data_IF_682673629721
#
_entry.id   IF_682673629721
#
_cell.length_a   1.000
_cell.length_b   1.000
_cell.length_c   1.000
_cell.angle_alpha   90.00
_cell.angle_beta   90.00
_cell.angle_gamma   90.00
#
_symmetry.space_group_name_H-M   'P 1'
#
loop_
_entity.id
_entity.type
_entity.pdbx_description
1 polymer ?
#
# COMPACT_ATOMS: atom_id res chain seq x y z
N UNK A 1 -27.14 15.36 0.84
CA UNK A 1 -26.51 14.85 0.43
C UNK A 1 -24.91 15.73 0.24
N UNK A 2 -24.61 15.70 1.80
CA UNK A 2 -22.84 16.30 1.01
C UNK A 2 -22.42 15.24 0.55
N UNK A 3 -21.64 16.41 -0.11
CA UNK A 3 -20.03 15.42 -1.25
C UNK A 3 -19.06 15.56 -0.14
N UNK A 4 -18.45 14.46 0.03
CA UNK A 4 -17.63 14.22 0.74
C UNK A 4 -16.24 15.06 0.42
N UNK A 5 -15.80 15.23 -0.47
CA UNK A 5 -14.99 16.22 -1.11
C UNK A 5 -15.06 17.58 -1.28
N UNK A 6 -14.36 18.82 -1.06
CA UNK A 6 -14.49 20.07 -1.09
C UNK A 6 -13.58 19.99 -2.61
N UNK A 7 -13.10 21.36 -3.54
CA UNK A 7 -13.10 21.68 -4.42
C UNK A 7 -11.86 21.34 -4.54
N UNK A 8 -10.88 22.09 -3.48
CA UNK A 8 -9.30 21.85 -3.16
C UNK A 8 -8.83 20.05 -3.12
N UNK A 9 -9.81 19.23 -2.43
CA UNK A 9 -9.86 17.92 -2.67
C UNK A 9 -9.75 17.29 -4.16
N UNK A 10 -10.41 17.73 -4.82
CA UNK A 10 -10.65 17.25 -6.37
C UNK A 10 -9.31 17.52 -6.90
N UNK A 11 -8.89 18.68 -6.63
CA UNK A 11 -8.12 19.48 -7.49
C UNK A 11 -6.29 18.70 -7.49
N UNK A 12 -6.18 18.85 -5.78
CA UNK A 12 -5.42 18.10 -4.99
C UNK A 12 -5.12 16.42 -6.01
N UNK A 13 -6.01 15.72 -6.22
CA UNK A 13 -6.27 14.49 -6.58
C UNK A 13 -5.84 14.05 -7.88
N UNK A 14 -7.25 15.04 -8.59
CA UNK A 14 -6.65 15.55 -10.34
C UNK A 14 -4.86 15.24 -10.36
N UNK A 15 -4.49 16.53 -9.59
CA UNK A 15 -3.10 16.73 -9.52
C UNK A 15 -2.25 15.67 -9.43
N UNK A 16 -2.15 15.10 -8.09
CA UNK A 16 -1.60 13.84 -7.71
C UNK A 16 -1.02 12.82 -8.49
N UNK A 17 -2.88 12.55 -8.98
CA UNK A 17 -3.00 11.25 -9.59
C UNK A 17 -2.45 11.47 -11.05
N UNK A 18 -2.43 12.55 -11.98
CA UNK A 18 -1.92 12.67 -13.26
C UNK A 18 -0.58 12.91 -13.23
N UNK A 19 -0.07 13.77 -12.71
CA UNK A 19 1.33 13.73 -12.10
C UNK A 19 1.75 12.26 -11.94
N UNK A 20 2.05 11.54 -11.20
CA UNK A 20 2.98 10.46 -10.65
C UNK A 20 1.97 9.14 -11.71
N UNK A 21 0.88 8.99 -12.46
CA UNK A 21 0.44 8.32 -13.17
C UNK A 21 1.19 8.69 -14.45
N UNK A 22 1.31 9.73 -15.22
CA UNK A 22 2.39 10.23 -16.52
C UNK A 22 3.81 10.16 -16.26
N UNK A 23 4.52 10.43 -14.91
CA UNK A 23 5.88 10.12 -14.35
C UNK A 23 5.94 8.52 -14.54
N UNK A 24 5.33 8.19 -13.69
CA UNK A 24 5.28 6.38 -13.49
C UNK A 24 5.25 5.75 -14.34
N UNK A 25 4.09 5.77 -15.72
CA UNK A 25 3.32 5.59 -16.79
C UNK A 25 4.63 5.73 -18.10
N UNK A 26 5.08 6.92 -18.18
CA UNK A 26 6.54 7.07 -18.88
C UNK A 26 7.57 6.10 -18.78
N UNK A 27 7.97 6.04 -17.59
CA UNK A 27 9.28 4.99 -17.10
C UNK A 27 8.70 3.74 -17.16
N UNK A 28 7.55 3.10 -16.94
CA UNK A 28 6.86 1.86 -17.28
C UNK A 28 6.52 1.10 -18.52
N UNK A 29 6.03 2.16 -19.82
CA UNK A 29 6.16 2.04 -20.75
C UNK A 29 7.38 1.98 -21.16
N UNK A 30 8.55 2.99 -21.08
CA UNK A 30 10.09 2.72 -21.98
C UNK A 30 10.58 1.59 -21.55
N UNK A 31 10.49 1.02 -20.09
CA UNK A 31 10.76 -0.44 -19.65
C UNK A 31 10.48 -1.17 -20.81
N UNK A 32 9.01 -1.44 -21.07
CA UNK A 32 8.44 -2.51 -21.43
C UNK A 32 9.05 -1.79 -22.60
N UNK A 33 9.33 -1.12 -23.39
CA UNK A 33 9.48 -0.33 -24.87
C UNK A 33 10.63 -1.71 -25.07
N UNK A 34 11.99 -1.51 -24.03
CA UNK A 34 13.38 -1.82 -23.97
C UNK A 34 12.91 -3.45 -24.14
N UNK A 35 12.10 -3.83 -22.73
CA UNK A 35 12.02 -5.24 -22.99
C UNK A 35 11.78 -6.23 -23.75
N UNK A 36 10.72 -5.62 -24.58
CA UNK A 36 10.49 -6.01 -26.05
C UNK A 36 11.04 -6.22 -26.75
N UNK A 37 12.37 -5.35 -27.05
CA UNK A 37 13.03 -5.43 -28.30
C UNK A 37 14.37 -6.27 -27.95
N UNK A 38 14.63 -6.26 -26.48
CA UNK A 38 15.38 -7.04 -25.86
C UNK A 38 15.20 -8.92 -26.18
N UNK A 39 14.04 -9.19 -26.61
CA UNK A 39 13.51 -10.41 -25.97
C UNK A 39 11.72 -10.39 -25.13
N UNK A 40 10.86 -10.68 -25.99
CA UNK A 40 9.83 -11.26 -24.25
C UNK A 40 9.92 -12.05 -24.19
N UNK A 41 10.13 -13.27 -23.90
CA UNK A 41 10.17 -14.29 -23.83
C UNK A 41 11.22 -14.58 -21.93
N UNK A 42 12.19 -13.39 -22.22
CA UNK A 42 13.46 -13.24 -21.44
C UNK A 42 13.02 -11.84 -20.32
N UNK A 43 11.83 -10.96 -20.72
CA UNK A 43 11.30 -9.68 -19.81
C UNK A 43 10.04 -9.91 -20.27
N UNK A 44 9.13 -10.93 -19.75
CA UNK A 44 7.46 -11.17 -20.22
C UNK A 44 7.11 -10.56 -18.70
N UNK A 45 7.42 -10.41 -17.63
CA UNK A 45 7.46 -9.57 -15.99
C UNK A 45 7.10 -8.54 -16.44
N UNK A 46 7.97 -7.43 -16.89
CA UNK A 46 7.96 -6.05 -17.50
C UNK A 46 7.22 -5.97 -18.69
N UNK A 47 6.18 -6.55 -19.34
CA UNK A 47 5.31 -5.92 -20.28
C UNK A 47 3.73 -6.50 -19.49
N UNK A 48 4.04 -7.68 -18.54
CA UNK A 48 2.67 -8.09 -17.54
C UNK A 48 2.58 -7.13 -16.58
N UNK A 49 3.17 -6.54 -16.37
CA UNK A 49 2.91 -4.91 -15.03
C UNK A 49 2.75 -4.08 -15.88
N UNK A 50 3.14 -3.46 -17.20
CA UNK A 50 2.01 -2.63 -17.76
C UNK A 50 0.65 -2.71 -17.90
N UNK A 51 0.71 -3.79 -18.80
CA UNK A 51 -0.89 -5.00 -18.55
C UNK A 51 -1.79 -4.69 -17.56
N UNK A 52 -1.42 -4.98 -16.52
CA UNK A 52 -2.30 -5.76 -15.44
C UNK A 52 -3.04 -4.44 -15.18
N UNK A 53 -2.27 -3.05 -14.95
CA UNK A 53 -2.83 -2.14 -14.38
C UNK A 53 -4.33 -1.41 -15.12
N UNK A 54 -3.94 -1.11 -16.39
CA UNK A 54 -5.02 -0.81 -17.29
C UNK A 54 -6.07 -2.10 -16.76
N UNK A 55 -5.89 -3.67 -16.80
CA UNK A 55 -6.72 -4.30 -16.68
C UNK A 55 -7.57 -4.67 -15.82
N UNK A 56 -6.65 -3.99 -14.53
CA UNK A 56 -7.24 -3.67 -13.04
C UNK A 56 -8.30 -2.88 -13.07
N UNK A 57 -8.16 -2.17 -13.77
CA UNK A 57 -8.85 -0.55 -13.67
C UNK A 57 -10.20 -0.90 -14.12
N UNK A 58 -10.13 -1.40 -15.98
CA UNK A 58 -11.38 -1.63 -16.36
C UNK A 58 -12.14 -3.29 -15.86
N UNK A 59 -11.39 -4.10 -15.05
CA UNK A 59 -12.10 -5.30 -13.87
C UNK A 59 -13.14 -4.61 -13.20
N UNK A 60 -12.21 -3.37 -12.27
CA UNK A 60 -12.92 -2.89 -10.79
C UNK A 60 -14.08 -1.63 -11.85
N UNK A 61 -14.08 -1.47 -12.95
CA UNK A 61 -15.11 -0.56 -13.83
C UNK A 61 -16.63 -1.30 -13.95
N UNK A 62 -15.91 -3.00 -14.76
CA UNK A 62 -17.05 -3.77 -14.96
C UNK A 62 -17.46 -4.48 -14.00
N UNK A 63 -17.19 -4.27 -12.41
CA UNK A 63 -17.31 -4.93 -11.15
C UNK A 63 -18.39 -3.63 -11.05
N UNK A 64 -18.05 -2.62 -10.49
CA UNK A 64 -18.72 -1.67 -10.13
C UNK A 64 -20.47 -1.71 -10.81
N UNK A 65 -20.10 -1.71 -12.16
CA UNK A 65 -21.35 -1.88 -12.92
C UNK A 65 -22.14 -3.19 -12.77
N UNK A 66 -21.36 -4.28 -12.07
CA UNK A 66 -22.52 -5.25 -11.74
C UNK A 66 -23.11 -5.47 -10.15
N UNK A 67 -22.20 -4.63 -9.79
CA UNK A 67 -22.42 -4.59 -8.08
C UNK A 67 -22.18 -3.45 -7.75
N UNK A 68 -23.26 -2.61 -7.80
CA UNK A 68 -23.43 -0.91 -7.81
C UNK A 68 -23.66 -0.68 -6.28
N UNK A 69 -24.36 -1.62 -5.77
CA UNK A 69 -24.13 -1.63 -4.16
C UNK A 69 -23.38 -1.69 -2.89
N UNK A 70 -22.13 -2.76 -3.51
CA UNK A 70 -21.24 -2.60 -3.24
C UNK A 70 -19.66 -1.89 -3.30
N UNK A 71 -20.08 -1.87 -4.34
CA UNK A 71 -19.04 -1.06 -5.15
C UNK A 71 -19.37 0.07 -5.95
N UNK A 72 -20.19 1.30 -5.66
CA UNK A 72 -20.82 2.40 -6.03
C UNK A 72 -19.47 2.72 -7.07
N UNK A 73 -19.77 3.06 -8.67
CA UNK A 73 -19.49 3.73 -9.32
C UNK A 73 -18.55 5.41 -9.06
N UNK A 74 -19.19 5.88 -8.09
CA UNK A 74 -18.61 7.19 -7.34
C UNK A 74 -17.35 7.24 -7.21
N UNK A 75 -17.14 5.78 -6.38
CA UNK A 75 -16.22 5.68 -5.64
C UNK A 75 -15.13 5.42 -6.86
N UNK A 76 -15.13 5.10 -8.21
CA UNK A 76 -13.94 4.99 -9.02
C UNK A 76 -13.73 6.24 -9.98
N UNK A 77 -15.42 6.69 -10.51
CA UNK A 77 -15.25 8.14 -11.05
C UNK A 77 -15.57 9.28 -10.63
N UNK A 78 -14.93 10.24 -11.02
CA UNK A 78 -15.55 11.85 -10.37
C UNK A 78 -16.75 11.63 -10.40
N UNK A 79 -17.95 12.19 -9.70
CA UNK A 79 -18.95 12.79 -9.51
C UNK A 79 -18.99 14.01 -10.36
N UNK A 80 -20.00 13.75 -11.61
CA UNK A 80 -20.45 14.36 -12.36
C UNK A 80 -20.60 16.48 -12.13
N UNK A 81 -20.51 16.49 -11.07
CA UNK A 81 -20.48 18.16 -10.34
C UNK A 81 -19.03 18.61 -10.78
N UNK A 82 -18.16 18.03 -10.55
CA UNK A 82 -16.83 17.83 -10.57
C UNK A 82 -15.61 17.58 -11.63
N UNK A 83 -16.36 17.03 -12.54
CA UNK A 83 -15.59 16.77 -13.76
C UNK A 83 -14.87 17.67 -14.51
N UNK A 84 -15.59 18.60 -15.09
CA UNK A 84 -15.07 19.77 -15.42
C UNK A 84 -13.63 20.30 -14.53
N UNK A 85 -13.69 20.20 -13.22
CA UNK A 85 -12.61 21.41 -12.13
C UNK A 85 -11.71 19.51 -12.36
N UNK A 86 -11.88 18.31 -12.17
CA UNK A 86 -10.79 17.43 -12.25
C UNK A 86 -9.90 17.53 -13.63
N UNK A 87 -10.95 17.08 -15.12
CA UNK A 87 -10.32 17.73 -16.10
C UNK A 87 -9.19 18.27 -16.18
N UNK A 88 -10.01 19.63 -16.37
CA UNK A 88 -9.00 21.19 -16.38
C UNK A 88 -7.66 20.77 -15.28
N UNK A 89 -8.03 20.47 -13.89
CA UNK A 89 -6.60 20.24 -13.13
C UNK A 89 -5.68 18.75 -14.00
N UNK A 90 -6.30 18.09 -14.05
CA UNK A 90 -5.47 16.78 -14.97
C UNK A 90 -4.80 17.41 -16.39
N UNK A 91 -5.47 18.23 -17.40
CA UNK A 91 -4.71 18.67 -18.13
C UNK A 91 -3.54 19.76 -17.88
N UNK A 92 -4.02 20.77 -16.35
CA UNK A 92 -2.32 21.52 -16.27
C UNK A 92 -1.32 20.54 -15.80
N UNK A 93 -1.86 19.50 -14.84
CA UNK A 93 -0.85 18.73 -14.17
C UNK A 93 -0.35 17.85 -15.52
N UNK A 94 -0.81 17.18 -16.29
CA UNK A 94 -0.04 16.55 -17.37
C UNK A 94 0.90 17.58 -18.09
N UNK A 95 0.51 18.79 -18.35
CA UNK A 95 1.33 19.82 -18.86
C UNK A 95 2.52 19.75 -18.42
N UNK A 96 2.41 20.43 -16.96
CA UNK A 96 3.17 20.22 -15.53
C UNK A 96 4.26 18.91 -15.67
N UNK A 97 3.76 17.59 -15.84
CA UNK A 97 4.08 16.44 -16.04
C UNK A 97 5.64 16.20 -17.19
N UNK A 98 4.79 17.02 -18.76
CA UNK A 98 5.56 17.20 -19.98
C UNK A 98 7.17 17.80 -19.67
N UNK A 99 6.62 19.29 -18.83
CA UNK A 99 7.82 20.34 -18.23
C UNK A 99 8.64 19.36 -17.22
N UNK A 100 8.52 18.76 -16.48
CA UNK A 100 8.60 18.01 -15.51
C UNK A 100 10.11 17.18 -15.98
N UNK A 101 9.60 16.15 -17.37
CA UNK A 101 9.98 15.29 -17.93
C UNK A 101 11.27 15.99 -18.76
N UNK A 102 11.06 17.00 -19.25
CA UNK A 102 11.80 17.81 -20.26
C UNK A 102 13.01 18.50 -19.16
N UNK A 103 13.00 18.77 -18.41
CA UNK A 103 13.93 19.60 -17.28
C UNK A 103 14.90 18.16 -16.77
N UNK A 104 13.74 17.41 -16.31
CA UNK A 104 14.75 15.99 -15.87
C UNK A 104 15.63 15.77 -16.98
N UNK A 105 15.39 15.27 -18.62
CA UNK A 105 16.37 14.95 -19.68
C UNK A 105 17.51 16.21 -20.09
N UNK A 106 16.95 17.24 -19.95
CA UNK A 106 17.81 18.90 -20.19
C UNK A 106 19.37 18.43 -19.30
N UNK A 107 18.82 18.53 -17.77
CA UNK A 107 19.89 18.37 -16.55
C UNK A 107 20.20 17.43 -16.27
N UNK A 108 20.09 16.33 -17.69
CA UNK A 108 20.70 15.09 -16.81
C UNK A 108 20.44 14.34 -15.38
N UNK A 109 19.00 14.82 -14.58
CA UNK A 109 18.64 14.59 -13.19
C UNK A 109 18.51 12.98 -13.53
N UNK A 110 18.18 12.62 -15.19
CA UNK A 110 17.71 11.10 -15.08
C UNK A 110 18.77 10.23 -14.67
N UNK A 111 20.59 10.30 -14.95
CA UNK A 111 21.44 10.08 -15.02
C UNK A 111 21.72 9.78 -13.16
N UNK A 112 21.75 11.28 -12.75
CA UNK A 112 22.25 11.12 -11.40
C UNK A 112 21.38 9.97 -10.48
N UNK A 113 19.60 10.42 -10.80
CA UNK A 113 18.75 9.69 -9.86
C UNK A 113 19.45 7.64 -10.47
N UNK A 114 19.02 7.77 -11.32
CA UNK A 114 19.69 6.49 -11.84
C UNK A 114 21.28 6.05 -11.21
N UNK A 115 21.92 6.56 -10.33
CA UNK A 115 22.94 6.43 -9.66
C UNK A 115 22.80 6.53 -8.31
N UNK A 116 21.97 6.97 -7.92
CA UNK A 116 21.13 6.77 -6.28
C UNK A 116 20.77 5.28 -5.68
N UNK A 117 21.00 5.40 -4.71
CA UNK A 117 20.90 3.40 -4.28
C UNK A 117 19.04 3.57 -4.23
N UNK A 118 18.03 4.57 -4.13
CA UNK A 118 16.96 4.41 -3.90
C UNK A 118 16.48 4.01 -5.09
N UNK A 119 16.99 4.61 -6.35
CA UNK A 119 16.91 4.12 -7.45
C UNK A 119 17.10 2.72 -8.08
N UNK A 120 18.24 2.42 -7.55
CA UNK A 120 18.58 1.47 -7.51
C UNK A 120 18.00 0.36 -7.04
N UNK A 121 17.12 0.45 -5.60
CA UNK A 121 16.14 -0.52 -4.66
C UNK A 121 14.93 -0.18 -5.13
N UNK A 122 14.63 0.79 -6.40
CA UNK A 122 12.80 0.81 -6.89
C UNK A 122 13.37 -0.35 -8.09
N UNK A 123 14.29 0.04 -9.10
CA UNK A 123 14.74 -0.41 -10.04
C UNK A 123 14.89 -2.24 -9.87
N UNK A 124 15.25 -2.53 -8.79
CA UNK A 124 15.42 -4.28 -8.52
C UNK A 124 14.14 -4.47 -7.85
N UNK A 125 13.60 -4.01 -7.38
CA UNK A 125 12.02 -4.49 -6.37
C UNK A 125 10.71 -3.69 -7.27
N UNK A 126 10.51 -3.26 -8.44
CA UNK A 126 9.75 -2.98 -9.21
C UNK A 126 8.72 -3.66 -9.44
N UNK A 127 8.47 -5.16 -9.57
CA UNK A 127 7.69 -6.48 -9.59
C UNK A 127 6.93 -5.82 -8.29
N UNK A 128 7.74 -6.29 -6.76
CA UNK A 128 7.37 -5.78 -5.39
C UNK A 128 6.54 -4.69 -5.43
N UNK A 129 6.98 -3.48 -5.39
CA UNK A 129 6.50 -2.23 -5.58
C UNK A 129 5.06 -2.35 -6.67
N UNK A 130 5.12 -2.95 -7.45
CA UNK A 130 3.85 -2.92 -8.24
C UNK A 130 3.12 -3.93 -7.39
N UNK A 131 3.02 -4.90 -7.50
CA UNK A 131 1.92 -5.87 -6.30
C UNK A 131 1.46 -5.41 -5.34
N UNK A 132 2.14 -4.37 -4.52
CA UNK A 132 2.23 -3.81 -3.34
C UNK A 132 1.48 -2.45 -3.76
N UNK A 133 1.20 -2.02 -4.67
CA UNK A 133 0.19 -1.25 -5.12
C UNK A 133 -1.26 -1.81 -5.44
N UNK A 134 -1.16 -2.82 -5.66
CA UNK A 134 -1.95 -3.23 -6.28
C UNK A 134 -3.03 -4.02 -5.66
N UNK A 135 -2.60 -5.01 -4.23
CA UNK A 135 -2.66 -5.14 -3.20
C UNK A 135 -3.43 -3.88 -2.24
N UNK A 136 -2.99 -2.70 -1.98
CA UNK A 136 -3.29 -1.58 -1.55
C UNK A 136 -4.28 -1.07 -1.79
N UNK A 137 -4.87 -1.09 -3.28
CA UNK A 137 -5.93 -0.55 -4.06
C UNK A 137 -7.22 -1.32 -3.92
N UNK A 138 -6.47 -3.02 -4.07
CA UNK A 138 -7.58 -4.09 -3.76
C UNK A 138 -8.04 -3.56 -2.29
N UNK A 139 -7.15 -3.47 -1.51
CA UNK A 139 -7.77 -4.01 -0.40
C UNK A 139 -8.85 -2.33 0.28
N UNK A 140 -8.01 -1.55 -0.20
CA UNK A 140 -9.09 -0.22 -0.28
C UNK A 140 -10.38 0.20 -0.62
N UNK A 141 -10.33 -0.50 -1.66
CA UNK A 141 -11.69 -0.81 -2.86
C UNK A 141 -12.62 -2.40 -1.33
N UNK A 142 -11.87 -3.42 -0.93
CA UNK A 142 -12.49 -3.83 0.37
C UNK A 142 -12.66 -3.25 1.44
N UNK A 143 -11.76 -2.56 1.83
CA UNK A 143 -12.35 -1.79 3.05
C UNK A 143 -13.23 -0.80 3.01
N UNK A 144 -13.39 -0.11 1.86
CA UNK A 144 -14.60 0.83 1.76
C UNK A 144 -15.93 -0.31 1.16
N UNK A 145 -16.09 -1.42 1.38
CA UNK A 145 -17.24 -2.08 0.87
C UNK A 145 -17.42 -2.98 2.55
N UNK A 146 -16.40 -3.17 2.98
CA UNK A 146 -16.52 -3.68 4.53
C UNK A 146 -16.92 -2.93 5.44
N UNK A 147 -16.00 -1.71 5.43
CA UNK A 147 -17.11 -0.94 6.72
C UNK A 147 -17.88 0.13 6.23
N UNK A 148 -19.02 -0.21 5.62
CA UNK A 148 -19.97 0.32 5.10
C UNK A 148 -21.04 0.35 6.04
N UNK A 149 -21.40 1.41 7.26
CA UNK A 149 -22.72 1.29 7.58
C UNK A 149 -23.82 -0.10 7.43
N UNK A 150 -23.60 -0.44 5.94
CA UNK A 150 -25.22 -0.98 5.96
C UNK A 150 -24.15 -2.74 5.80
N UNK A 151 -23.25 -2.62 6.24
CA UNK A 151 -22.33 -4.04 6.99
C UNK A 151 -22.39 -4.22 7.94
N UNK A 152 -23.34 -4.15 8.70
CA UNK A 152 -22.65 -4.36 10.48
C UNK A 152 -22.11 -5.45 10.61
N UNK A 153 -20.50 -5.02 10.25
CA UNK A 153 -19.37 -6.09 11.05
C UNK A 153 -19.00 -6.30 11.91
N UNK A 154 -18.97 -5.30 12.56
CA UNK A 154 -18.83 -5.42 13.90
C UNK A 154 -18.73 -6.43 14.44
N UNK A 155 -20.26 -7.90 14.86
CA UNK A 155 -20.15 -8.63 15.04
C UNK A 155 -20.43 -9.74 14.33
N UNK A 156 -19.94 -10.00 12.88
CA UNK A 156 -20.02 -10.80 11.84
C UNK A 156 -18.96 -11.71 12.09
N UNK A 157 -17.61 -10.61 11.71
CA UNK A 157 -16.53 -11.31 11.33
C UNK A 157 -15.25 -11.67 12.72
N UNK A 158 -15.53 -12.48 13.10
CA UNK A 158 -14.70 -13.14 13.95
C UNK A 158 -14.41 -12.12 15.43
N UNK A 159 -15.75 -11.54 15.69
CA UNK A 159 -15.77 -10.28 16.96
C UNK A 159 -14.34 -9.75 16.83
N UNK A 160 -14.21 -9.13 15.57
CA UNK A 160 -13.17 -7.86 15.56
C UNK A 160 -13.65 -6.69 15.72
N UNK A 161 -12.33 -6.06 16.67
CA UNK A 161 -12.82 -4.82 17.19
C UNK A 161 -12.78 -3.34 16.18
N UNK A 162 -13.56 -3.27 15.12
CA UNK A 162 -13.17 -2.91 14.21
C UNK A 162 -13.65 -1.47 14.34
N UNK A 163 -14.95 -1.51 15.06
CA UNK A 163 -15.43 0.13 15.32
C UNK A 163 -14.90 0.54 16.01
N UNK A 164 -14.26 0.18 17.45
CA UNK A 164 -13.32 0.78 18.36
C UNK A 164 -11.90 0.71 17.75
N UNK A 165 -11.30 0.01 16.47
CA UNK A 165 -10.46 0.63 16.12
C UNK A 165 -10.56 1.61 14.69
N UNK A 166 -11.27 1.73 14.50
CA UNK A 166 -12.19 2.79 13.21
C UNK A 166 -11.79 4.27 14.24
N UNK A 167 -12.48 4.08 15.70
CA UNK A 167 -12.66 4.94 16.33
C UNK A 167 -10.98 5.94 16.53
N UNK A 168 -10.65 4.94 17.55
CA UNK A 168 -8.97 4.95 17.87
C UNK A 168 -8.16 5.81 16.75
N UNK A 169 -8.23 5.14 15.95
CA UNK A 169 -7.44 5.71 14.45
C UNK A 169 -8.06 6.75 14.10
N UNK A 170 -9.04 7.09 13.81
CA UNK A 170 -9.66 8.21 12.95
C UNK A 170 -10.02 9.63 13.66
N UNK A 171 -10.38 9.30 14.98
CA UNK A 171 -11.55 10.77 15.66
C UNK A 171 -10.61 11.67 16.25
N UNK A 172 -10.57 12.31 16.55
CA UNK A 172 -9.39 13.46 17.02
C UNK A 172 -9.44 13.37 18.62
N UNK A 173 -10.53 13.52 19.07
CA UNK A 173 -10.35 13.13 20.38
C UNK A 173 -10.28 11.42 21.21
N UNK A 174 -10.23 10.63 20.50
CA UNK A 174 -10.41 8.98 20.86
C UNK A 174 -9.98 9.03 21.97
N UNK A 175 -10.79 8.09 22.59
CA UNK A 175 -11.76 7.64 23.33
C UNK A 175 -10.49 6.97 24.21
N UNK A 176 -10.69 6.84 25.30
CA UNK A 176 -9.76 6.31 26.79
C UNK A 176 -9.34 4.66 26.16
N UNK A 177 -8.20 4.58 25.54
CA UNK A 177 -7.43 3.71 25.00
C UNK A 177 -6.49 3.21 25.57
N UNK A 178 -6.98 2.37 26.56
CA UNK A 178 -5.94 1.91 27.90
C UNK A 178 -6.22 0.14 26.97
N UNK A 179 -5.59 -0.01 25.89
CA UNK A 179 -5.37 -1.92 25.71
C UNK A 179 -4.18 -1.85 26.15
N UNK A 180 -3.54 -2.74 26.96
CA UNK A 180 -2.57 -3.03 27.63
C UNK A 180 -1.73 -4.59 26.27
N UNK A 181 -2.75 -5.06 26.01
CA UNK A 181 -2.49 -5.62 25.02
C UNK A 181 -1.69 -5.24 23.59
N UNK A 182 -1.85 -4.05 22.99
CA UNK A 182 -1.56 -2.76 22.11
C UNK A 182 -0.76 -1.90 22.44
N UNK A 183 0.36 -1.93 23.31
CA UNK A 183 0.49 -0.53 23.53
C UNK A 183 1.21 0.30 22.94
N UNK A 184 1.64 0.31 22.18
CA UNK A 184 2.22 1.09 20.99
C UNK A 184 1.29 1.50 20.11
N UNK A 185 0.05 0.85 19.66
CA UNK A 185 -0.85 1.20 19.07
C UNK A 185 -1.05 3.03 18.52
N UNK A 186 -1.55 4.11 19.92
CA UNK A 186 -1.25 5.28 20.08
C UNK A 186 -0.17 5.99 19.59
N UNK A 187 1.13 5.34 19.80
CA UNK A 187 2.58 6.22 19.30
C UNK A 187 2.64 5.73 17.90
N UNK A 188 2.06 4.66 17.16
CA UNK A 188 2.53 4.35 16.20
C UNK A 188 1.78 4.59 14.91
N UNK A 189 0.05 3.44 15.26
CA UNK A 189 -0.52 3.48 13.96
C UNK A 189 -1.23 4.54 14.09
N UNK A 190 -1.66 5.39 14.88
CA UNK A 190 -2.53 6.63 15.31
C UNK A 190 -2.12 8.06 14.51
N UNK A 191 -0.84 8.29 14.97
CA UNK A 191 -0.03 9.31 14.40
C UNK A 191 -0.05 8.99 12.80
N UNK A 192 0.34 8.13 12.24
CA UNK A 192 0.32 7.79 10.79
C UNK A 192 -1.15 7.79 10.15
N UNK A 193 -2.18 7.58 10.99
CA UNK A 193 -3.55 7.83 10.10
C UNK A 193 -3.74 9.39 10.36
N UNK A 194 -3.29 9.89 11.44
CA UNK A 194 -3.94 11.28 11.55
C UNK A 194 -3.08 11.85 10.70
N UNK A 195 -1.44 11.44 9.96
CA UNK A 195 -1.36 12.17 8.78
C UNK A 195 -1.61 12.04 7.67
N UNK A 196 -2.17 11.13 7.46
CA UNK A 196 -3.21 10.58 6.33
C UNK A 196 -4.13 11.17 6.46
N UNK A 197 -4.86 11.71 7.41
CA UNK A 197 -6.37 12.15 7.57
C UNK A 197 -5.98 13.63 7.33
N UNK A 198 -5.06 14.23 7.68
CA UNK A 198 -4.17 15.73 6.92
C UNK A 198 -4.50 15.91 6.00
N UNK A 199 -4.02 15.06 4.65
CA UNK A 199 -4.22 15.16 3.71
C UNK A 199 -5.76 14.78 2.79
N UNK A 200 -6.70 14.36 3.77
CA UNK A 200 -7.66 13.84 3.21
C UNK A 200 -9.00 14.77 4.27
N UNK A 201 -8.34 15.94 4.86
CA UNK A 201 -9.41 17.02 4.79
C UNK A 201 -10.38 16.49 6.51
N UNK A 202 -8.74 15.84 7.47
CA UNK A 202 -9.83 15.23 8.69
C UNK A 202 -10.61 14.35 8.35
N UNK A 203 -10.99 13.47 7.41
CA UNK A 203 -11.56 12.17 7.34
C UNK A 203 -11.88 11.29 8.08
N UNK A 204 -12.23 11.59 9.24
CA UNK A 204 -11.92 10.41 10.49
C UNK A 204 -12.54 9.10 9.68
N UNK A 205 -13.16 8.82 9.18
CA UNK A 205 -13.51 7.52 8.81
C UNK A 205 -13.02 7.08 7.26
N UNK A 206 -11.98 7.40 6.37
CA UNK A 206 -11.66 7.48 5.67
C UNK A 206 -10.36 7.03 5.69
N UNK A 207 -9.58 7.65 6.55
CA UNK A 207 -7.95 7.63 6.85
C UNK A 207 -7.54 6.43 7.72
N UNK A 208 -8.23 5.71 8.20
CA UNK A 208 -8.02 4.54 8.91
C UNK A 208 -8.32 3.41 7.83
N UNK A 209 -9.06 3.70 6.89
CA UNK A 209 -8.96 2.82 5.46
C UNK A 209 -7.84 3.03 4.91
N UNK A 210 -7.68 4.11 4.65
CA UNK A 210 -6.14 4.37 3.60
C UNK A 210 -4.74 3.91 4.43
N UNK A 211 -5.67 4.01 6.11
CA UNK A 211 -3.67 3.44 6.46
C UNK A 211 -3.62 2.07 6.46
N UNK A 212 -4.63 1.09 6.88
CA UNK A 212 -4.53 -0.23 6.77
C UNK A 212 -3.89 -0.60 5.39
N UNK A 213 -5.08 -0.21 4.25
CA UNK A 213 -4.62 -0.74 2.82
C UNK A 213 -3.07 -0.33 2.64
N UNK A 214 -2.60 0.68 3.34
CA UNK A 214 -1.22 1.21 2.69
C UNK A 214 0.14 0.44 3.32
N UNK A 215 -0.57 0.25 5.06
CA UNK A 215 -0.07 -1.11 5.23
C UNK A 215 0.00 -2.26 4.83
N UNK A 216 -1.02 -3.29 4.18
CA UNK A 216 -1.20 -4.38 3.90
C UNK A 216 -0.54 -4.34 2.62
N UNK A 217 -0.44 -2.98 1.42
CA UNK A 217 0.81 -2.68 0.33
C UNK A 217 2.09 -3.27 0.61
N UNK A 218 2.63 -2.02 1.70
CA UNK A 218 4.29 -2.25 2.48
C UNK A 218 4.08 -3.89 2.90
N UNK A 219 3.01 -4.46 3.29
CA UNK A 219 3.89 -5.87 4.02
C UNK A 219 4.10 -6.69 2.44
N UNK A 220 2.55 -6.25 1.65
CA UNK A 220 3.22 -7.14 0.87
C UNK A 220 4.09 -6.80 -0.02
N UNK A 221 4.83 -5.38 -0.52
CA UNK A 221 6.11 -5.28 -1.15
C UNK A 221 7.68 -6.17 -0.14
N UNK A 222 7.01 -6.03 1.52
CA UNK A 222 8.46 -6.52 1.68
C UNK A 222 8.23 -8.22 1.90
N UNK A 223 7.34 -9.00 1.58
CA UNK A 223 6.86 -9.91 1.46
C UNK A 223 7.77 -10.37 -0.09
N UNK A 224 7.85 -9.39 -1.18
CA UNK A 224 8.71 -9.47 -1.94
C UNK A 224 9.96 -9.45 -2.03
N UNK A 225 10.29 -8.27 -1.43
CA UNK A 225 11.83 -8.24 -0.92
C UNK A 225 12.13 -9.77 0.17
N UNK A 226 11.40 -10.17 0.90
CA UNK A 226 12.34 -11.45 1.60
C UNK A 226 11.79 -12.94 0.61
N UNK A 227 10.78 -13.00 0.08
CA UNK A 227 11.01 -14.10 -0.97
C UNK A 227 12.19 -13.84 -2.27
N UNK A 228 11.98 -12.81 -2.55
CA UNK A 228 13.29 -12.81 -3.97
C UNK A 228 14.16 -13.20 -3.36
N UNK A 229 15.06 -12.79 -2.36
CA UNK A 229 16.27 -12.91 -1.63
C UNK A 229 15.89 -14.67 -1.17
N UNK A 230 15.23 -15.11 -0.74
CA UNK A 230 14.67 -16.59 -0.28
C UNK A 230 15.02 -17.76 -1.55
N UNK A 231 14.11 -17.37 -2.44
CA UNK A 231 13.94 -17.89 -3.80
C UNK A 231 14.94 -17.59 -4.60
N UNK A 232 15.55 -16.52 -4.64
CA UNK A 232 16.49 -16.04 -6.28
C UNK A 232 15.92 -16.36 -7.54
N UNK A 233 14.86 -16.33 -7.57
CA UNK A 233 14.21 -16.36 -9.34
C UNK A 233 13.17 -15.61 -8.84
N UNK A 234 13.04 -14.15 -9.57
CA UNK A 234 12.03 -13.35 -9.93
C UNK A 234 10.80 -13.46 -9.98
N UNK A 235 10.47 -14.67 -10.66
CA UNK A 235 8.96 -14.90 -11.19
C UNK A 235 8.27 -16.15 -10.09
N UNK A 236 9.36 -16.90 -10.21
CA UNK A 236 8.58 -17.26 -8.64
C UNK A 236 8.30 -16.71 -7.06
N UNK A 237 9.22 -15.78 -7.03
CA UNK A 237 9.03 -14.88 -5.64
C UNK A 237 7.70 -13.92 -6.15
N UNK A 238 7.74 -14.08 -7.77
CA UNK A 238 6.63 -12.72 -8.12
C UNK A 238 5.16 -13.65 -7.71
N UNK A 239 5.25 -14.63 -7.53
CA UNK A 239 3.81 -15.73 -8.09
C UNK A 239 3.54 -15.68 -6.61
N UNK A 240 4.91 -15.62 -5.41
CA UNK A 240 4.42 -16.20 -4.35
C UNK A 240 4.50 -15.52 -3.22
N UNK A 241 4.32 -14.06 -3.74
CA UNK A 241 3.86 -12.69 -3.22
C UNK A 241 2.53 -12.06 -3.79
N UNK A 242 2.14 -12.62 -4.75
CA UNK A 242 0.70 -12.41 -5.46
C UNK A 242 -0.03 -13.22 -4.26
N UNK A 243 0.60 -14.72 -4.75
CA UNK A 243 -0.52 -16.28 -3.55
C UNK A 243 -0.16 -15.41 -2.18
N UNK A 244 0.86 -14.68 -1.69
CA UNK A 244 0.28 -14.50 -0.07
C UNK A 244 -0.58 -13.25 0.04
N UNK A 245 -0.30 -12.30 -1.24
CA UNK A 245 -1.82 -11.10 -0.75
C UNK A 245 -2.80 -11.17 -1.39
N UNK A 246 -3.37 -12.41 -1.88
CA UNK A 246 -4.16 -13.05 -2.29
C UNK A 246 -5.13 -13.89 -1.23
N UNK A 247 -4.14 -14.25 -0.16
CA UNK A 247 -4.57 -15.13 1.14
C UNK A 247 -5.96 -14.39 1.33
N UNK A 248 -6.82 -15.13 1.88
CA UNK A 248 -8.27 -14.31 2.44
C UNK A 248 -7.51 -13.97 4.02
N UNK A 249 -6.84 -14.38 4.65
CA UNK A 249 -6.48 -13.80 6.02
C UNK A 249 -5.62 -12.11 5.48
N UNK A 250 -5.19 -12.15 4.36
CA UNK A 250 -4.28 -10.66 4.17
C UNK A 250 -5.12 -9.71 3.95
N UNK A 251 -5.93 -10.50 2.63
CA UNK A 251 -7.07 -9.58 1.85
C UNK A 251 -8.62 -9.23 3.06
N UNK A 252 -8.79 -9.84 4.58
CA UNK A 252 -9.56 -9.49 5.21
C UNK A 252 -8.78 -8.66 6.05
N UNK A 253 -7.67 -8.78 7.13
CA UNK A 253 -6.92 -7.95 7.75
C UNK A 253 -6.29 -6.82 7.55
N UNK A 254 -6.08 -6.65 5.68
CA UNK A 254 -5.77 -5.33 4.53
C UNK A 254 -7.04 -4.61 4.63
N UNK A 255 -8.16 -4.95 5.09
CA UNK A 255 -9.48 -4.23 4.94
C UNK A 255 -10.29 -4.20 5.67
N UNK A 256 -10.25 -4.62 7.08
CA UNK A 256 -10.72 -4.68 8.23
C UNK A 256 -9.93 -3.74 9.25
N UNK A 257 -10.92 -2.32 10.09
CA UNK A 257 -9.79 -1.86 10.65
C UNK A 257 -9.42 -1.87 11.83
N UNK A 258 -8.72 -2.69 12.08
CA UNK A 258 -7.86 -3.74 13.09
C UNK A 258 -6.22 -3.57 13.26
N UNK A 259 -5.82 -4.09 13.79
CA UNK A 259 -4.24 -3.91 14.20
C UNK A 259 -3.28 -5.02 13.77
N UNK A 260 -3.75 -5.91 13.06
CA UNK A 260 -3.10 -7.12 12.82
C UNK A 260 -2.78 -6.90 11.54
N UNK A 261 -3.02 -6.27 10.51
CA UNK A 261 -1.98 -5.67 9.53
C UNK A 261 -0.55 -4.71 9.54
N UNK A 262 -0.88 -4.05 10.69
CA UNK A 262 0.35 -3.46 11.38
C UNK A 262 1.26 -4.41 11.88
N UNK A 263 0.61 -5.43 12.84
CA UNK A 263 1.20 -6.42 13.38
C UNK A 263 1.88 -6.81 12.26
N UNK A 264 0.94 -7.95 11.14
CA UNK A 264 1.85 -8.01 10.27
C UNK A 264 3.07 -7.49 9.83
N UNK A 265 2.85 -6.10 9.56
CA UNK A 265 3.61 -5.64 8.24
C UNK A 265 5.18 -5.23 9.86
N UNK A 266 4.76 -4.98 10.94
CA UNK A 266 5.98 -4.83 11.87
C UNK A 266 7.13 -6.57 11.50
N UNK A 267 6.12 -7.15 12.06
CA UNK A 267 6.82 -8.18 11.98
C UNK A 267 7.38 -9.09 10.90
N UNK A 268 6.92 -8.90 9.32
CA UNK A 268 7.55 -8.51 8.19
C UNK A 268 9.02 -7.99 8.45
N UNK A 269 8.72 -6.87 8.58
CA UNK A 269 9.86 -5.89 8.78
C UNK A 269 10.84 -6.96 9.65
N UNK A 270 10.94 -7.04 10.94
CA UNK A 270 11.41 -7.71 11.60
C UNK A 270 12.32 -9.11 10.54
N UNK A 271 11.11 -9.82 9.95
CA UNK A 271 12.53 -10.77 9.57
C UNK A 271 12.97 -10.38 8.31
N UNK A 272 12.83 -9.39 7.98
CA UNK A 272 13.70 -9.00 6.89
C UNK A 272 15.05 -8.43 7.20
N UNK A 273 15.22 -7.81 8.81
CA UNK A 273 16.35 -7.43 9.31
C UNK A 273 17.23 -9.18 9.58
N UNK A 274 16.39 -9.71 10.42
CA UNK A 274 17.15 -10.87 10.61
C UNK A 274 17.51 -11.75 9.38
N UNK A 275 16.79 -11.54 8.24
CA UNK A 275 17.13 -12.43 6.86
C UNK A 275 18.56 -11.66 6.26
N UNK A 276 18.79 -10.55 6.44
CA UNK A 276 19.43 -9.65 5.93
C UNK A 276 20.92 -9.74 7.06
N UNK A 277 21.08 -10.60 8.13
CA UNK A 277 22.04 -10.80 9.44
C UNK A 277 22.09 -9.51 9.89
N UNK A 278 21.13 -8.50 9.66
CA UNK A 278 21.10 -7.76 10.91
C UNK A 278 21.82 -7.82 12.64
N UNK A 279 22.77 -7.48 13.23
CA UNK A 279 23.72 -7.65 14.22
C UNK A 279 23.42 -6.49 15.47
N UNK A 280 22.69 -5.61 14.81
CA UNK A 280 22.57 -4.67 15.61
C UNK A 280 21.94 -4.12 16.84
N UNK A 281 21.76 -4.46 18.00
CA UNK A 281 20.87 -4.25 19.26
C UNK A 281 20.22 -3.57 19.26
N UNK A 282 20.84 -2.04 18.57
CA UNK A 282 20.14 -0.58 18.37
C UNK A 282 19.51 -1.05 17.36
N UNK A 283 18.83 -1.73 16.79
CA UNK A 283 17.84 -1.71 15.57
C UNK A 283 17.34 -3.29 15.40
N UNK A 284 17.49 -4.19 16.35
CA UNK A 284 16.81 -5.35 16.59
C UNK A 284 16.02 -5.03 17.78
N UNK A 285 16.21 -4.62 18.81
CA UNK A 285 15.67 -4.31 20.27
C UNK A 285 14.05 -3.46 19.71
N UNK A 286 14.54 -2.43 19.36
CA UNK A 286 13.74 -1.64 18.94
C UNK A 286 12.34 -1.87 17.72
N UNK A 287 12.98 -2.54 17.06
CA UNK A 287 12.08 -3.03 15.67
C UNK A 287 10.99 -4.60 16.46
N UNK A 288 12.09 -5.50 17.26
CA UNK A 288 11.62 -6.16 18.12
C UNK A 288 9.97 -5.58 19.26
N UNK A 289 10.32 -4.75 19.91
CA UNK A 289 9.68 -3.61 20.51
C UNK A 289 8.13 -3.20 19.75
N UNK A 290 8.86 -2.97 18.60
CA UNK A 290 7.50 -2.55 17.79
C UNK A 290 6.76 -3.97 17.57
N UNK A 291 7.42 -4.47 17.26
CA UNK A 291 6.06 -5.70 16.58
C UNK A 291 5.68 -6.47 18.29
N UNK A 292 6.17 -6.52 19.34
CA UNK A 292 5.23 -6.51 20.19
C UNK A 292 4.32 -5.74 20.55
N UNK A 293 4.77 -4.39 20.73
CA UNK A 293 3.92 -3.36 21.22
C UNK A 293 2.81 -3.44 20.05
N UNK A 294 2.68 -3.56 19.16
CA UNK A 294 1.02 -3.72 18.19
C UNK A 294 0.96 -4.90 18.49
N UNK A 295 1.14 -5.42 18.67
CA UNK A 295 0.43 -7.17 18.63
C UNK A 295 1.43 -8.02 19.41
N UNK A 296 0.94 -8.29 20.68
CA UNK A 296 1.94 -8.74 21.72
C UNK A 296 2.09 -10.52 21.30
N UNK A 297 1.36 -11.21 20.54
CA UNK A 297 1.15 -12.24 20.47
C UNK A 297 2.50 -12.45 19.12
N UNK A 298 2.56 -11.79 18.59
CA UNK A 298 3.48 -11.88 17.71
C UNK A 298 5.41 -12.28 17.76
N UNK A 299 5.43 -11.80 19.21
CA UNK A 299 6.53 -11.97 19.95
C UNK A 299 7.46 -13.18 19.77
N UNK A 300 6.41 -13.85 19.75
CA UNK A 300 6.79 -15.67 19.70
C UNK A 300 7.37 -15.73 18.43
N UNK A 301 6.93 -15.47 17.85
CA UNK A 301 7.44 -15.37 15.94
C UNK A 301 9.04 -14.61 15.87
N UNK A 302 9.16 -13.49 16.33
CA UNK A 302 10.34 -12.88 16.47
C UNK A 302 11.38 -13.73 17.27
N UNK A 303 11.15 -14.17 18.32
CA UNK A 303 11.87 -15.03 19.23
C UNK A 303 12.58 -16.34 18.61
N UNK A 304 11.43 -16.77 18.15
CA UNK A 304 11.82 -18.18 17.34
C UNK A 304 12.55 -17.54 16.04
N UNK A 305 12.09 -16.29 14.75
CA UNK A 305 13.38 -16.24 14.25
C UNK A 305 14.76 -16.07 14.46
N UNK A 306 15.16 -15.04 15.92
CA UNK A 306 16.07 -14.96 16.39
C UNK A 306 16.80 -16.25 17.06
N UNK A 307 15.97 -17.05 17.29
CA UNK A 307 17.02 -17.99 17.66
C UNK A 307 17.37 -19.19 16.71
N UNK A 308 17.00 -18.85 15.47
CA UNK A 308 17.17 -19.92 14.50
C UNK A 308 18.04 -19.19 13.48
N UNK A 309 18.12 -18.11 13.73
CA UNK A 309 18.91 -17.41 12.79
C UNK A 309 20.29 -17.20 14.12
N UNK A 310 20.67 -16.91 15.16
CA UNK A 310 21.55 -16.69 15.86
C UNK A 310 22.24 -18.24 16.14
N UNK A 311 21.68 -19.06 16.48
CA UNK A 311 22.00 -20.44 16.60
C UNK A 311 22.50 -22.11 15.12
N UNK A 312 22.15 -20.75 14.26
CA UNK A 312 22.56 -21.69 13.19
C UNK A 312 21.77 -22.67 12.54
N UNK A 313 21.03 -22.66 12.62
CA UNK A 313 20.09 -23.64 12.73
C UNK A 313 19.65 -23.94 10.93
N UNK A 314 20.45 -22.85 9.99
CA UNK A 314 20.25 -23.21 8.47
C UNK A 314 20.91 -23.68 7.72
#
# INVERSE_FOLDING_TARGET
SGTMYERHHIIAFAMLFTLTGSLGGYFLIRRAAHSLKNGFLNNWLNVFLVLTLPAFFVAMFLISLNFPTMFPIGYILVPTEWLDLYTCSSVIAGALGIVILEQIEKHGLYQKLRQSKLFGFIKENLPGIYAGFIFFLVNLILARAINSLRFNIHSIIFEADAEPWLNIMGYPDGYDVNRAVHPLVLITMRPFTRFIGFFMGENWFLSPMISISMMSGLTVLMAWVFLKRAVKNDTYAFIFTLLFGATASHLLFGSITETYIFGMATLMFFLLLIQADEKRFSILIPAGLLVFGITITNIGQSVIGLFFNKLGFW
#
